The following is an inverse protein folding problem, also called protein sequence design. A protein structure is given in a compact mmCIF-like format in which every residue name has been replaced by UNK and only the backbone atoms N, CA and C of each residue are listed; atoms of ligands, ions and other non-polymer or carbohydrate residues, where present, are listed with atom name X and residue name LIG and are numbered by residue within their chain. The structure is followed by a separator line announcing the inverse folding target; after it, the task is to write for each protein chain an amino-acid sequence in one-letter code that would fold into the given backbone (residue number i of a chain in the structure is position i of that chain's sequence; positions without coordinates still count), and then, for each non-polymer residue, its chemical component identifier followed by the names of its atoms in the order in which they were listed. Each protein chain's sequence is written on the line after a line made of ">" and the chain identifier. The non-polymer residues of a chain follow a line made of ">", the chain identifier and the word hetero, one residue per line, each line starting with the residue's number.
data_IF_945264626234
#
_entry.id   IF_945264626234
#
_cell.length_a   1.000
_cell.length_b   1.000
_cell.length_c   1.000
_cell.angle_alpha   90.00
_cell.angle_beta   90.00
_cell.angle_gamma   90.00
#
_symmetry.space_group_name_H-M   'P 1'
#
loop_
_entity.id
_entity.type
_entity.pdbx_description
1 polymer ?
#
# COMPACT_ATOMS: atom_id res chain seq x y z
N UNK A 1 2.83 72.80 49.03
CA UNK A 1 3.34 71.78 49.78
C UNK A 1 2.86 70.95 48.71
N UNK A 2 2.91 71.34 47.36
CA UNK A 2 2.31 70.56 46.13
C UNK A 2 3.32 69.91 45.01
N UNK A 3 4.02 70.83 45.03
CA UNK A 3 5.22 70.20 43.41
C UNK A 3 5.77 68.99 43.89
N UNK A 4 6.04 69.16 45.08
CA UNK A 4 6.90 67.31 44.93
C UNK A 4 5.51 65.96 44.79
N UNK A 5 4.31 66.46 45.21
CA UNK A 5 3.43 65.39 44.74
C UNK A 5 3.16 65.58 43.69
N UNK A 6 3.24 66.64 42.80
CA UNK A 6 2.88 66.13 41.28
C UNK A 6 4.18 65.83 40.63
N UNK A 7 5.60 65.73 40.77
CA UNK A 7 6.76 65.01 40.76
C UNK A 7 6.26 63.55 40.69
N UNK A 8 5.88 63.11 42.28
CA UNK A 8 6.05 61.68 42.26
C UNK A 8 4.81 60.78 41.75
N UNK A 9 3.50 61.89 41.18
CA UNK A 9 2.62 61.29 40.30
C UNK A 9 3.38 61.13 38.92
N UNK A 10 4.08 62.18 38.12
CA UNK A 10 4.38 61.92 37.19
C UNK A 10 5.35 61.02 36.94
N UNK A 11 6.08 60.59 37.79
CA UNK A 11 7.10 59.54 37.95
C UNK A 11 6.68 57.95 37.78
N UNK A 12 5.09 57.99 38.59
CA UNK A 12 4.61 56.52 38.92
C UNK A 12 3.66 56.36 37.22
N UNK A 13 3.35 57.55 36.87
CA UNK A 13 3.12 57.46 35.42
C UNK A 13 3.60 57.06 34.58
N UNK A 14 5.10 57.31 34.27
CA UNK A 14 5.78 57.01 33.22
C UNK A 14 6.19 55.80 33.39
N UNK A 15 6.11 54.95 34.81
CA UNK A 15 6.93 53.78 34.92
C UNK A 15 5.90 52.67 34.84
N UNK A 16 4.25 52.76 35.25
CA UNK A 16 3.36 52.66 34.45
C UNK A 16 3.26 52.22 33.33
N UNK A 17 3.77 53.54 32.21
CA UNK A 17 3.33 53.18 30.82
C UNK A 17 4.42 52.65 30.49
N UNK A 18 5.57 51.99 30.61
CA UNK A 18 6.89 52.06 30.52
C UNK A 18 6.06 50.25 30.69
N UNK A 19 5.82 49.70 31.85
CA UNK A 19 5.75 48.71 32.50
C UNK A 19 4.33 48.42 31.13
N UNK A 20 4.06 48.96 30.71
CA UNK A 20 2.41 48.32 29.76
C UNK A 20 3.37 48.08 28.87
N UNK A 21 4.30 48.76 27.97
CA UNK A 21 4.97 49.26 26.94
C UNK A 21 5.19 47.52 26.56
N UNK A 22 6.28 47.33 28.23
CA UNK A 22 6.88 46.24 27.92
C UNK A 22 6.11 44.81 27.94
N UNK A 23 5.50 44.91 29.04
CA UNK A 23 4.29 43.79 29.36
C UNK A 23 3.67 43.86 27.70
N UNK A 24 3.03 44.43 26.94
CA UNK A 24 2.59 44.05 25.48
C UNK A 24 3.45 43.39 24.17
N UNK A 25 4.74 44.31 24.40
CA UNK A 25 6.28 43.04 23.78
C UNK A 25 6.37 41.50 24.18
N UNK A 26 5.64 41.53 25.68
CA UNK A 26 6.06 40.23 25.70
C UNK A 26 4.98 39.43 25.28
N UNK A 27 4.27 39.80 25.41
CA UNK A 27 2.77 38.94 24.67
C UNK A 27 2.73 39.03 23.41
N UNK A 28 3.13 39.91 22.36
CA UNK A 28 3.16 40.02 21.01
C UNK A 28 4.61 39.00 20.74
N UNK A 29 5.79 38.74 21.76
CA UNK A 29 6.82 37.88 21.60
C UNK A 29 6.03 36.26 21.28
N UNK A 30 5.14 36.46 22.45
CA UNK A 30 5.40 34.94 22.78
C UNK A 30 3.84 34.59 21.70
N UNK A 31 3.04 35.14 21.42
CA UNK A 31 2.16 35.22 20.35
C UNK A 31 2.64 34.64 19.53
N UNK A 32 4.05 35.90 18.60
CA UNK A 32 4.47 35.22 17.31
C UNK A 32 5.32 34.11 17.29
N UNK A 33 5.44 33.27 18.52
CA UNK A 33 6.75 32.54 18.30
C UNK A 33 5.56 30.88 18.64
N UNK A 34 4.22 31.22 19.13
CA UNK A 34 3.52 30.36 19.27
C UNK A 34 2.97 30.12 17.75
N UNK A 35 2.59 31.14 16.84
CA UNK A 35 2.49 31.21 15.55
C UNK A 35 3.14 30.23 14.82
N UNK A 36 5.15 30.53 14.77
CA UNK A 36 5.58 30.59 13.88
C UNK A 36 5.94 28.63 14.45
N UNK A 37 5.86 28.36 15.46
CA UNK A 37 5.38 27.41 15.65
C UNK A 37 4.50 25.82 15.33
N UNK A 38 3.45 26.86 15.32
CA UNK A 38 2.18 25.82 14.64
C UNK A 38 1.95 26.20 13.26
N UNK A 39 2.82 27.27 12.49
CA UNK A 39 3.08 27.55 11.09
C UNK A 39 3.87 26.00 11.09
N UNK A 40 4.94 25.84 11.51
CA UNK A 40 6.01 25.00 11.38
C UNK A 40 5.90 23.50 11.17
N UNK A 41 4.62 23.27 12.33
CA UNK A 41 4.22 21.91 12.34
C UNK A 41 2.97 21.94 11.40
N UNK A 42 2.22 22.67 11.49
CA UNK A 42 1.64 22.44 9.60
C UNK A 42 2.51 22.22 8.39
N UNK A 43 3.36 22.73 8.07
CA UNK A 43 4.43 22.62 6.93
C UNK A 43 4.99 21.26 6.93
N UNK A 44 5.28 20.67 8.11
CA UNK A 44 5.79 19.14 8.42
C UNK A 44 4.78 18.75 7.89
N UNK A 45 3.42 18.43 8.91
CA UNK A 45 2.10 18.10 8.29
C UNK A 45 1.76 17.61 6.90
N UNK A 46 1.89 18.89 5.97
CA UNK A 46 1.86 19.12 4.71
C UNK A 46 3.28 18.20 3.73
N UNK A 47 4.19 18.19 4.55
CA UNK A 47 5.11 17.38 3.87
C UNK A 47 5.12 15.74 3.84
N UNK A 48 4.99 15.52 5.49
CA UNK A 48 4.25 14.14 5.33
C UNK A 48 3.13 14.25 4.90
N UNK A 49 2.40 14.69 4.60
CA UNK A 49 0.77 14.12 3.65
C UNK A 49 1.40 14.37 1.93
N UNK A 50 2.51 14.72 1.42
CA UNK A 50 2.61 14.83 0.69
C UNK A 50 3.47 13.75 0.45
N UNK A 51 4.26 13.41 1.05
CA UNK A 51 4.98 12.33 1.10
C UNK A 51 4.11 10.56 0.94
N UNK A 52 3.30 10.94 1.61
CA UNK A 52 2.29 9.92 1.75
C UNK A 52 1.51 9.47 0.99
N UNK A 53 1.23 10.89 0.02
CA UNK A 53 0.21 10.98 -1.25
C UNK A 53 0.98 9.88 -2.04
N UNK A 54 2.35 10.30 -2.16
CA UNK A 54 3.28 9.51 -3.37
C UNK A 54 3.18 7.74 -3.21
N UNK A 55 2.85 7.29 -1.30
CA UNK A 55 2.43 6.17 -1.19
C UNK A 55 1.26 5.58 -1.62
N UNK A 56 0.62 6.46 -1.54
CA UNK A 56 -0.86 5.86 -2.63
C UNK A 56 -0.64 5.05 -4.10
N UNK A 57 0.05 6.05 -4.63
CA UNK A 57 1.01 5.49 -5.75
C UNK A 57 1.31 4.24 -6.00
N UNK A 58 2.38 3.86 -5.02
CA UNK A 58 3.03 2.81 -4.77
C UNK A 58 2.35 2.19 -4.53
N UNK A 59 1.29 1.97 -3.29
CA UNK A 59 0.52 1.19 -3.04
C UNK A 59 -0.34 0.28 -4.01
N UNK A 60 -0.71 0.94 -5.19
CA UNK A 60 -1.54 0.92 -6.35
C UNK A 60 -0.44 -0.24 -6.84
N UNK A 61 0.57 0.25 -7.56
CA UNK A 61 1.23 -0.36 -7.68
C UNK A 61 2.18 -1.45 -7.57
N UNK A 62 2.15 -1.95 -5.85
CA UNK A 62 2.17 -2.91 -5.11
C UNK A 62 0.78 -4.06 -5.11
N UNK A 63 -0.05 -3.13 -5.28
CA UNK A 63 -1.03 -4.10 -5.19
C UNK A 63 -1.40 -4.93 -6.72
N UNK A 64 -0.90 -3.67 -8.17
CA UNK A 64 -1.75 -4.75 -9.21
C UNK A 64 -0.29 -5.66 -9.52
N UNK A 65 1.01 -5.80 -8.92
CA UNK A 65 2.29 -6.25 -9.00
C UNK A 65 1.56 -7.87 -8.06
N UNK A 66 0.97 -7.48 -6.91
CA UNK A 66 1.02 -8.24 -5.95
C UNK A 66 -0.58 -9.32 -6.65
N UNK A 67 -1.66 -8.69 -7.44
CA UNK A 67 -2.66 -9.54 -8.56
C UNK A 67 -1.67 -9.63 -9.71
N UNK A 68 -0.68 -9.44 -9.84
CA UNK A 68 -0.56 -10.48 -11.26
C UNK A 68 0.71 -11.83 -11.09
N UNK A 69 1.15 -11.47 -9.67
CA UNK A 69 1.62 -12.63 -9.25
C UNK A 69 0.49 -13.49 -8.86
N UNK A 70 -0.52 -13.45 -8.51
CA UNK A 70 -1.43 -14.26 -7.87
C UNK A 70 -2.25 -14.98 -9.50
N UNK A 71 -2.49 -14.38 -10.43
CA UNK A 71 -2.82 -14.52 -11.67
C UNK A 71 -1.40 -15.59 -12.62
N UNK A 72 -0.87 -15.44 -12.05
CA UNK A 72 0.72 -16.11 -12.26
C UNK A 72 0.72 -17.27 -11.94
N UNK A 73 0.85 -16.96 -10.89
CA UNK A 73 0.78 -18.83 -9.85
C UNK A 73 -0.67 -19.05 -10.13
N UNK A 74 -1.61 -19.20 -10.06
CA UNK A 74 -2.97 -20.10 -11.13
C UNK A 74 -2.32 -20.38 -12.02
N UNK A 75 -1.79 -19.80 -12.90
CA UNK A 75 -1.87 -19.98 -14.24
C UNK A 75 -0.55 -21.66 -14.22
N UNK A 76 0.12 -21.14 -13.02
CA UNK A 76 1.11 -22.05 -13.19
C UNK A 76 0.79 -23.51 -12.63
N UNK A 77 0.02 -23.23 -11.27
CA UNK A 77 -0.82 -24.40 -10.67
C UNK A 77 -1.63 -25.08 -11.89
N UNK A 78 -2.34 -24.60 -12.33
CA UNK A 78 -3.32 -24.75 -13.83
C UNK A 78 -2.30 -25.66 -14.67
N UNK A 79 -1.25 -25.18 -14.70
CA UNK A 79 -0.35 -25.62 -16.00
C UNK A 79 0.49 -26.97 -15.59
N UNK A 80 1.04 -26.88 -14.14
CA UNK A 80 2.05 -28.17 -13.94
C UNK A 80 0.62 -28.89 -13.49
N UNK A 81 0.08 -28.98 -12.93
CA UNK A 81 -1.55 -29.96 -12.48
C UNK A 81 -1.75 -30.84 -13.57
N UNK A 82 -2.60 -30.37 -14.95
CA UNK A 82 -2.63 -30.40 -16.26
C UNK A 82 -1.27 -31.76 -17.00
N UNK A 83 -0.66 -30.93 -16.96
CA UNK A 83 0.96 -31.00 -17.69
C UNK A 83 1.34 -32.17 -17.47
N UNK A 84 1.39 -32.50 -15.83
CA UNK A 84 2.19 -33.41 -15.78
C UNK A 84 0.41 -34.87 -15.80
N UNK A 85 -0.64 -34.79 -15.42
CA UNK A 85 -1.88 -35.50 -15.76
C UNK A 85 -1.83 -36.56 -16.93
N UNK A 86 -1.36 -35.12 -18.17
CA UNK A 86 -1.39 -35.43 -19.53
C UNK A 86 -0.28 -36.40 -19.77
N UNK A 87 0.45 -36.18 -19.31
CA UNK A 87 2.07 -37.04 -19.44
C UNK A 87 1.80 -38.37 -19.13
N UNK A 88 1.37 -38.21 -18.09
CA UNK A 88 1.09 -39.82 -16.96
C UNK A 88 0.02 -40.87 -17.91
N UNK A 89 -1.04 -39.96 -18.19
CA UNK A 89 -2.12 -40.01 -18.97
C UNK A 89 -1.56 -41.29 -20.51
N UNK A 90 -0.59 -40.06 -21.02
CA UNK A 90 -0.29 -40.81 -22.67
C UNK A 90 0.64 -41.74 -22.19
N UNK A 91 1.53 -41.99 -21.08
CA UNK A 91 2.44 -43.07 -21.02
C UNK A 91 1.38 -44.45 -20.46
N UNK A 92 0.44 -44.57 -19.89
CA UNK A 92 -0.14 -45.17 -19.78
C UNK A 92 -1.17 -45.88 -20.94
N UNK A 93 -1.88 -45.01 -21.83
CA UNK A 93 -2.54 -45.75 -22.98
C UNK A 93 -0.81 -46.09 -23.84
N UNK A 94 0.56 -45.62 -23.70
CA UNK A 94 1.59 -46.57 -24.38
C UNK A 94 1.37 -48.33 -23.70
N UNK A 95 1.24 -48.31 -22.49
CA UNK A 95 1.19 -49.96 -21.82
C UNK A 95 -0.13 -50.58 -22.16
N UNK A 96 -1.17 -49.40 -22.45
CA UNK A 96 -2.28 -50.25 -23.34
C UNK A 96 -3.55 -50.09 -22.27
N UNK A 97 -3.34 -48.76 -21.09
CA UNK A 97 -4.73 -48.87 -20.49
C UNK A 97 -5.99 -48.48 -21.23
N UNK A 98 -6.97 -48.91 -21.06
CA UNK A 98 -8.20 -47.98 -21.70
C UNK A 98 -8.84 -46.92 -20.79
N UNK A 99 -9.67 -45.66 -21.69
CA UNK A 99 -10.32 -44.78 -21.08
C UNK A 99 -10.47 -44.51 -19.39
N UNK A 100 -11.28 -45.98 -19.30
CA UNK A 100 -11.79 -46.10 -17.79
C UNK A 100 -10.59 -46.27 -16.58
N UNK A 101 -8.97 -47.06 -16.92
CA UNK A 101 -7.97 -46.70 -16.19
C UNK A 101 -7.35 -45.32 -15.98
N UNK A 102 -7.92 -44.45 -17.48
CA UNK A 102 -7.20 -43.03 -17.15
C UNK A 102 -8.34 -42.07 -16.47
N UNK A 103 -9.26 -42.17 -15.99
CA UNK A 103 -10.06 -41.88 -15.39
C UNK A 103 -10.15 -41.74 -13.55
N UNK A 104 -9.52 -43.48 -14.04
CA UNK A 104 -8.93 -43.97 -12.19
C UNK A 104 -7.90 -43.63 -11.97
N UNK A 105 -7.08 -43.86 -12.56
CA UNK A 105 -5.36 -43.62 -12.27
C UNK A 105 -5.19 -42.49 -12.28
N UNK A 106 -5.50 -41.35 -13.42
CA UNK A 106 -4.72 -40.22 -13.16
C UNK A 106 -5.96 -39.09 -12.94
N UNK A 107 -7.00 -39.51 -12.04
CA UNK A 107 -7.85 -37.94 -12.12
C UNK A 107 -8.76 -37.34 -13.39
N UNK A 108 -8.39 -38.10 -14.72
CA UNK A 108 -9.09 -37.50 -15.64
C UNK A 108 -10.46 -37.22 -15.99
N UNK A 109 -11.22 -36.22 -15.94
CA UNK A 109 -12.66 -36.45 -16.73
C UNK A 109 -12.70 -37.57 -17.87
N UNK A 110 -14.47 -38.05 -17.78
CA UNK A 110 -14.13 -39.09 -18.51
C UNK A 110 -13.96 -38.86 -20.47
N UNK A 111 -14.13 -37.16 -20.58
CA UNK A 111 -14.32 -36.72 -22.28
C UNK A 111 -12.66 -36.53 -22.84
N UNK A 112 -11.87 -36.09 -21.42
CA UNK A 112 -10.74 -35.95 -21.35
C UNK A 112 -9.55 -37.09 -21.36
N UNK A 113 -10.21 -38.32 -21.25
CA UNK A 113 -9.60 -39.67 -21.36
C UNK A 113 -9.96 -39.83 -22.45
N UNK A 114 -11.09 -40.13 -23.39
CA UNK A 114 -11.25 -40.50 -24.62
C UNK A 114 -10.58 -39.48 -25.86
N UNK A 115 -10.17 -38.17 -25.36
CA UNK A 115 -9.80 -37.68 -26.23
C UNK A 115 -8.04 -37.76 -26.52
N UNK A 116 -7.25 -37.76 -25.26
CA UNK A 116 -6.20 -38.52 -25.00
C UNK A 116 -5.91 -39.53 -26.20
N UNK A 117 -6.96 -40.76 -25.75
CA UNK A 117 -7.29 -41.99 -26.73
C UNK A 117 -7.32 -41.76 -28.00
N UNK A 118 -8.44 -41.21 -28.19
CA UNK A 118 -8.25 -40.62 -30.13
C UNK A 118 -7.15 -39.69 -30.41
N UNK A 119 -6.46 -38.88 -29.89
CA UNK A 119 -5.06 -37.90 -30.44
C UNK A 119 -3.86 -38.91 -30.24
N UNK A 120 -3.80 -40.15 -29.52
CA UNK A 120 -2.65 -41.01 -29.70
C UNK A 120 -2.61 -42.32 -30.69
N UNK A 121 -4.23 -42.51 -31.47
CA UNK A 121 -4.73 -43.54 -32.10
C UNK A 121 -4.36 -42.53 -33.38
N UNK A 122 -4.94 -41.52 -33.73
CA UNK A 122 -4.55 -40.40 -35.04
C UNK A 122 -3.27 -40.27 -34.98
N UNK A 123 -2.03 -40.38 -34.10
CA UNK A 123 -0.78 -40.47 -34.30
C UNK A 123 -0.03 -41.83 -34.75
N UNK A 124 -1.01 -42.79 -33.92
CA UNK A 124 -0.21 -43.92 -34.53
C UNK A 124 -0.82 -44.61 -35.79
N UNK A 125 -2.01 -43.79 -36.67
CA UNK A 125 -1.90 -43.99 -37.79
C UNK A 125 -2.14 -43.55 -39.02
N UNK A 126 -1.07 -42.28 -38.55
CA UNK A 126 0.19 -41.62 -39.50
C UNK A 126 1.62 -42.21 -39.68
#
# INVERSE_FOLDING_TARGET
>A
MNDWMIYLLVGLMLIQAVALIYLRGQLENIERSGKQMVDALHKEIAALLCANTGLGDRFRLLERHVRGLDERQEQLEWSETSGQAIKHAVDLVKKGANADDLVTSCGLSRGEAELVMLIQQVERAG
#
